data_IF_445905464855
#
_entry.id   IF_445905464855
#
_cell.length_a   1.000
_cell.length_b   1.000
_cell.length_c   1.000
_cell.angle_alpha   90.00
_cell.angle_beta   90.00
_cell.angle_gamma   90.00
#
_symmetry.space_group_name_H-M   'P 1'
#
loop_
_entity.id
_entity.type
_entity.pdbx_description
1 polymer ?
#
# COMPACT_ATOMS: atom_id res chain seq x y z
N UNK A 1 -4.55 -12.68 -19.41
CA UNK A 1 -3.66 -11.96 -18.27
C UNK A 1 -4.66 -10.90 -17.66
N UNK A 2 -5.44 -11.10 -17.07
CA UNK A 2 -6.17 -9.88 -16.67
C UNK A 2 -5.53 -8.57 -16.55
N UNK A 3 -6.48 -7.61 -17.27
CA UNK A 3 -6.24 -6.49 -17.32
C UNK A 3 -6.24 -5.76 -16.14
N UNK A 4 -5.07 -5.96 -14.94
CA UNK A 4 -5.46 -4.83 -13.64
C UNK A 4 -5.90 -3.33 -14.18
N UNK A 5 -6.69 -2.27 -13.13
CA UNK A 5 -6.67 -1.02 -13.37
C UNK A 5 -5.45 -0.11 -13.12
N UNK A 6 -4.85 0.39 -14.35
CA UNK A 6 -3.80 1.48 -14.20
C UNK A 6 -3.79 1.89 -12.68
N UNK A 7 -2.52 2.60 -11.81
CA UNK A 7 -2.68 3.11 -11.14
C UNK A 7 -3.04 4.73 -11.48
N UNK A 8 -4.22 5.46 -10.99
CA UNK A 8 -4.20 6.21 -10.70
C UNK A 8 -3.32 7.46 -10.71
N UNK A 9 -3.53 8.70 -11.31
CA UNK A 9 -2.83 9.80 -11.02
C UNK A 9 -2.65 10.58 -10.00
N UNK A 10 -1.19 10.51 -9.05
CA UNK A 10 -1.43 10.87 -7.71
C UNK A 10 -2.22 9.86 -6.60
N UNK A 11 -1.87 8.31 -7.34
CA UNK A 11 -2.15 7.54 -6.18
C UNK A 11 -0.94 6.58 -5.21
N UNK A 12 -0.77 6.99 -4.40
CA UNK A 12 0.24 6.19 -3.54
C UNK A 12 -0.17 4.65 -3.90
N UNK A 13 1.23 3.70 -3.61
CA UNK A 13 0.76 2.20 -3.28
C UNK A 13 -0.53 1.63 -2.35
N UNK A 14 -0.62 2.24 -1.66
CA UNK A 14 -1.27 1.94 -0.42
C UNK A 14 -2.71 2.35 -0.54
N UNK A 15 -3.20 3.49 -1.32
CA UNK A 15 -4.26 3.72 -1.75
C UNK A 15 -4.90 2.91 -2.91
N UNK A 16 -3.48 2.53 -3.84
CA UNK A 16 -4.02 1.82 -4.85
C UNK A 16 -3.92 -0.11 -4.59
N UNK A 17 -3.80 0.06 -3.45
CA UNK A 17 -3.67 -1.45 -2.95
C UNK A 17 -5.34 -1.58 -2.46
N UNK A 18 -5.50 -0.54 -1.83
CA UNK A 18 -7.01 -0.31 -0.71
C UNK A 18 -7.92 -0.47 -1.97
N UNK A 19 -8.35 0.07 -3.13
CA UNK A 19 -8.88 -0.16 -4.64
C UNK A 19 -9.32 -0.99 -5.00
N UNK A 20 -7.78 -1.61 -5.39
CA UNK A 20 -7.94 -3.35 -5.57
C UNK A 20 -8.64 -4.33 -4.99
N UNK A 21 -8.25 -4.22 -4.01
CA UNK A 21 -8.81 -4.95 -3.00
C UNK A 21 -10.43 -4.91 -2.32
N UNK A 22 -10.79 -3.40 -2.89
CA UNK A 22 -12.51 -3.85 -2.82
C UNK A 22 -13.06 -4.53 -4.24
N UNK A 23 -12.24 -4.18 -5.33
CA UNK A 23 -12.56 -4.48 -6.62
C UNK A 23 -12.17 -5.82 -6.64
N UNK A 24 -11.43 -6.60 -6.57
CA UNK A 24 -10.69 -7.53 -6.49
C UNK A 24 -10.63 -8.64 -5.23
N UNK A 25 -10.52 -10.14 -5.83
CA UNK A 25 -10.41 -10.98 -4.35
C UNK A 25 -8.87 -10.98 -4.61
N UNK A 26 -7.91 -11.09 -3.19
CA UNK A 26 -7.17 -11.65 -3.17
C UNK A 26 -6.52 -13.03 -3.51
N UNK A 27 -5.66 -13.20 -4.53
CA UNK A 27 -5.21 -14.48 -5.10
C UNK A 27 -3.88 -15.18 -3.93
N UNK A 28 -4.11 -14.27 -2.76
CA UNK A 28 -2.98 -15.04 -1.45
C UNK A 28 -1.24 -14.57 -1.98
N UNK A 29 -1.27 -13.62 -3.47
CA UNK A 29 0.09 -13.04 -3.90
C UNK A 29 0.09 -11.27 -3.64
N UNK A 30 1.49 -11.24 -4.02
CA UNK A 30 1.86 -9.94 -4.21
C UNK A 30 1.18 -9.20 -5.33
N UNK A 31 0.07 -9.49 -6.26
CA UNK A 31 0.00 -9.33 -7.77
C UNK A 31 -0.45 -7.67 -8.08
N UNK A 32 -1.26 -7.34 -6.90
CA UNK A 32 -1.55 -6.00 -7.31
C UNK A 32 -0.50 -4.52 -7.06
N UNK A 33 0.80 -5.35 -6.38
CA UNK A 33 1.74 -4.61 -5.65
C UNK A 33 2.81 -4.76 -6.57
N UNK A 34 3.17 -5.56 -7.17
CA UNK A 34 4.52 -6.38 -8.60
C UNK A 34 3.67 -5.02 -9.50
N UNK A 35 2.11 -4.87 -9.82
CA UNK A 35 1.49 -4.28 -10.88
C UNK A 35 1.94 -2.92 -11.04
N UNK A 36 1.41 -2.25 -9.76
CA UNK A 36 2.13 -0.61 -9.35
C UNK A 36 3.31 -0.87 -9.59
N UNK A 37 4.24 -1.19 -9.01
CA UNK A 37 5.69 -1.12 -8.84
C UNK A 37 6.25 -1.05 -10.48
N UNK A 38 5.86 -2.04 -11.53
CA UNK A 38 5.97 -1.90 -12.64
C UNK A 38 5.52 -0.91 -13.86
N UNK A 39 4.39 -0.31 -12.91
CA UNK A 39 3.65 0.99 -13.88
C UNK A 39 3.90 1.97 -13.51
N UNK A 40 4.31 2.44 -12.24
CA UNK A 40 3.97 3.69 -11.56
C UNK A 40 5.49 3.81 -10.78
N UNK A 41 6.12 2.66 -10.58
CA UNK A 41 7.67 2.93 -9.53
C UNK A 41 8.43 2.05 -10.04
N UNK A 42 9.08 1.65 -10.98
CA UNK A 42 9.87 0.97 -11.85
C UNK A 42 11.23 0.66 -10.25
N UNK A 43 11.63 1.90 -10.36
CA UNK A 43 12.43 1.83 -9.58
C UNK A 43 12.62 1.13 -7.94
N UNK A 44 11.43 1.15 -7.55
CA UNK A 44 11.29 0.45 -6.85
C UNK A 44 11.59 -0.73 -6.78
N UNK A 45 12.88 -1.29 -6.66
CA UNK A 45 13.13 -2.78 -6.81
C UNK A 45 13.27 -3.82 -5.86
N UNK A 46 13.70 -3.00 -4.66
CA UNK A 46 13.51 -3.59 -3.65
C UNK A 46 12.35 -3.97 -2.51
N UNK A 47 11.15 -3.63 -2.97
CA UNK A 47 9.69 -3.07 -2.70
C UNK A 47 9.04 -4.02 -2.13
N UNK A 48 8.82 -5.20 -3.31
CA UNK A 48 8.46 -7.13 -2.48
C UNK A 48 9.25 -7.21 -1.08
N UNK A 49 10.66 -7.41 -1.61
CA UNK A 49 11.58 -7.79 -0.35
C UNK A 49 11.35 -7.23 1.26
N UNK A 50 11.36 -5.79 0.97
CA UNK A 50 11.05 -5.16 2.18
C UNK A 50 9.25 -5.33 2.64
N UNK A 51 8.65 -5.55 1.54
CA UNK A 51 7.00 -5.67 2.20
C UNK A 51 7.11 -7.43 3.37
N UNK A 52 8.01 -7.92 2.71
CA UNK A 52 7.81 -9.81 3.14
C UNK A 52 8.53 -9.26 4.47
N UNK A 53 9.66 -8.19 4.53
CA UNK A 53 10.18 -8.23 6.03
C UNK A 53 9.26 -7.69 7.12
N UNK A 54 8.33 -6.86 6.37
CA UNK A 54 7.40 -6.64 7.29
C UNK A 54 5.72 -7.68 7.64
N UNK A 55 6.08 -8.35 6.98
CA UNK A 55 5.16 -9.39 7.66
C UNK A 55 4.20 -10.18 6.67
N UNK A 56 4.49 -9.33 4.95
CA UNK A 56 3.36 -9.09 4.32
C UNK A 56 3.70 -10.07 2.92
N UNK A 57 2.97 -10.97 2.65
CA UNK A 57 3.20 -12.37 1.57
C UNK A 57 1.96 -12.32 0.27
N UNK A 58 0.84 -11.48 0.88
CA UNK A 58 -0.14 -10.78 -0.24
C UNK A 58 -0.34 -9.68 -0.14
N UNK A 59 -0.99 -9.04 -1.43
CA UNK A 59 -1.65 -7.79 -1.02
C UNK A 59 -2.69 -7.17 0.01
N UNK A 60 -3.39 -8.17 0.60
CA UNK A 60 -3.58 -8.12 1.73
C UNK A 60 -3.43 -7.95 3.09
N UNK A 61 -2.02 -8.48 2.86
CA UNK A 61 -1.33 -8.53 4.55
C UNK A 61 -0.13 -6.97 4.15
N UNK A 62 -0.72 -6.51 3.31
CA UNK A 62 0.54 -5.30 3.08
C UNK A 62 -0.92 -4.58 3.28
N UNK A 63 -2.25 -4.20 3.77
CA UNK A 63 -2.73 -3.86 4.47
C UNK A 63 -2.82 -3.92 5.62
N UNK A 64 -2.98 -5.18 6.01
CA UNK A 64 -3.30 -5.32 7.56
C UNK A 64 -2.00 -5.34 8.19
N UNK A 65 -0.71 -5.58 7.77
CA UNK A 65 0.17 -5.67 8.89
C UNK A 65 1.29 -4.19 8.67
N UNK A 66 1.59 -3.83 7.59
CA UNK A 66 2.40 -2.43 7.14
C UNK A 66 2.07 -1.11 8.03
N UNK A 67 0.34 -1.26 7.79
CA UNK A 67 -0.09 0.34 7.93
C UNK A 67 -1.34 0.44 8.57
N UNK A 68 -1.63 1.62 9.01
CA UNK A 68 -3.57 1.68 9.47
C UNK A 68 -4.10 2.85 9.52
N UNK A 69 -5.08 3.01 9.35
CA UNK A 69 -5.64 4.67 9.36
C UNK A 69 -5.24 5.37 10.07
N UNK A 70 -4.54 7.08 9.34
CA UNK A 70 -4.68 7.64 10.21
C UNK A 70 -5.09 8.24 11.30
N UNK A 71 -6.69 8.87 11.00
CA UNK A 71 -7.68 9.12 12.05
C UNK A 71 -8.44 8.50 11.94
N UNK A 72 -9.65 9.13 12.83
CA UNK A 72 -10.78 8.37 12.85
C UNK A 72 -11.98 8.51 11.67
N UNK A 73 -11.63 9.50 10.83
CA UNK A 73 -12.20 9.37 9.21
C UNK A 73 -11.89 8.86 8.65
N UNK A 74 -10.25 8.33 8.57
CA UNK A 74 -10.23 7.31 7.71
C UNK A 74 -10.25 5.94 7.60
N UNK A 75 -10.50 6.07 9.18
CA UNK A 75 -10.73 4.45 9.95
C UNK A 75 -12.54 4.01 9.12
N UNK A 76 -13.32 5.23 9.66
CA UNK A 76 -14.76 5.04 8.79
C UNK A 76 -14.83 4.61 7.39
N UNK A 77 -14.21 5.13 7.09
CA UNK A 77 -13.87 4.86 5.81
C UNK A 77 -13.89 3.59 5.07
N UNK A 78 -12.56 3.20 5.87
CA UNK A 78 -12.49 1.42 6.13
C UNK A 78 -13.81 0.88 6.68
N UNK A 79 -14.28 1.00 7.30
CA UNK A 79 -15.21 0.20 7.80
C UNK A 79 -16.47 0.06 7.48
N UNK A 80 -16.86 1.47 6.57
CA UNK A 80 -17.69 1.36 5.27
C UNK A 80 -17.57 1.26 3.86
N UNK A 81 -16.11 0.51 4.15
CA UNK A 81 -15.68 -0.07 2.13
C UNK A 81 -15.83 1.21 1.30
N UNK A 82 -15.65 2.61 1.94
CA UNK A 82 -16.01 3.64 1.48
C UNK A 82 -14.87 4.08 0.26
N UNK A 83 -15.19 4.92 -0.48
CA UNK A 83 -13.71 5.45 -1.61
C UNK A 83 -12.79 6.30 -0.86
N UNK A 84 -11.34 6.35 -0.98
CA UNK A 84 -10.29 7.35 -0.12
C UNK A 84 -9.37 7.88 -1.00
N UNK A 85 -9.84 8.91 -0.88
CA UNK A 85 -9.04 10.07 -1.99
C UNK A 85 -7.88 10.20 -1.29
N UNK A 86 -6.63 9.79 -2.31
CA UNK A 86 -5.60 9.93 -2.11
C UNK A 86 -4.69 11.35 -1.93
N UNK A 87 -4.32 11.76 -0.87
CA UNK A 87 -3.30 12.82 -0.59
C UNK A 87 -2.33 12.94 -0.18
N UNK A 88 -1.32 14.24 -1.06
CA UNK A 88 -0.20 14.54 -0.23
C UNK A 88 0.83 13.58 -0.50
N UNK A 89 1.19 12.89 -1.91
CA UNK A 89 1.76 12.18 -2.45
C UNK A 89 1.55 12.30 -4.25
N UNK A 90 3.43 12.22 -4.77
CA UNK A 90 3.41 12.48 -5.99
C UNK A 90 3.01 11.11 -6.97
N UNK A 91 2.66 11.31 -8.10
CA UNK A 91 2.79 10.19 -8.90
C UNK A 91 4.02 9.02 -8.49
N UNK A 92 3.57 7.69 -8.13
CA UNK A 92 4.76 6.68 -8.21
C UNK A 92 5.67 6.58 -6.75
N UNK A 93 4.57 7.43 -5.88
CA UNK A 93 4.60 7.11 -4.66
C UNK A 93 4.70 5.75 -4.07
N UNK A 94 5.42 5.35 -3.75
CA UNK A 94 5.25 3.85 -2.65
C UNK A 94 5.09 4.26 -1.30
N UNK A 95 5.30 5.21 -0.76
CA UNK A 95 5.38 6.04 1.03
C UNK A 95 3.75 6.04 0.86
N UNK A 96 2.75 5.63 1.98
CA UNK A 96 1.80 6.14 2.23
C UNK A 96 1.79 7.21 2.45
N UNK A 97 0.47 7.45 1.59
CA UNK A 97 -0.34 9.12 2.11
C UNK A 97 -0.81 9.71 3.23
N UNK A 98 -1.40 10.87 3.39
CA UNK A 98 -1.57 11.58 4.83
C UNK A 98 -2.86 10.70 5.46
N UNK A 99 -3.33 10.10 4.27
CA UNK A 99 -4.90 8.72 4.74
C UNK A 99 -3.79 7.77 5.83
N UNK A 100 -3.11 7.35 5.44
CA UNK A 100 -2.01 5.92 6.35
C UNK A 100 -0.77 6.50 7.51
N UNK A 101 -1.15 5.86 8.36
CA UNK A 101 0.54 5.67 9.05
C UNK A 101 1.02 4.17 9.39
N UNK A 102 1.97 4.03 9.16
CA UNK A 102 3.22 3.25 9.48
C UNK A 102 2.57 2.46 10.73
N UNK A 103 2.25 1.42 11.09
CA UNK A 103 1.92 0.18 12.61
C UNK A 103 3.15 0.21 12.56
N UNK A 104 3.19 0.53 14.55
CA UNK A 104 4.00 0.50 15.71
C UNK A 104 4.97 -0.13 15.15
N UNK A 105 6.25 -0.25 15.24
CA UNK A 105 7.26 -0.60 14.99
C UNK A 105 7.88 -0.90 13.61
N UNK A 106 7.41 -0.43 12.63
CA UNK A 106 7.57 -0.29 11.14
C UNK A 106 8.09 1.05 11.09
N UNK A 107 9.18 1.62 10.37
CA UNK A 107 9.63 2.36 9.50
C UNK A 107 9.90 2.46 8.06
N UNK A 108 9.17 3.52 7.65
CA UNK A 108 9.82 3.59 6.27
C UNK A 108 10.16 5.23 6.17
N UNK A 109 11.48 4.94 5.38
CA UNK A 109 12.28 6.52 5.33
C UNK A 109 13.29 6.15 3.98
N UNK A 110 13.31 6.94 2.79
CA UNK A 110 13.82 6.78 1.78
C UNK A 110 14.11 5.71 1.35
N UNK A 111 12.49 5.05 1.14
CA UNK A 111 12.94 3.90 1.17
C UNK A 111 13.25 2.51 1.75
N UNK A 112 14.01 2.50 3.22
CA UNK A 112 14.47 1.89 3.62
C UNK A 112 13.21 1.24 5.03
N UNK A 113 12.98 -0.20 4.73
CA UNK A 113 12.10 -0.25 5.65
C UNK A 113 12.92 -0.99 7.45
N UNK A 114 12.94 -0.71 8.37
CA UNK A 114 13.28 -1.10 9.74
C UNK A 114 12.48 -1.72 10.37
N UNK A 115 12.13 -2.82 11.28
CA UNK A 115 11.70 -3.37 12.51
C UNK A 115 12.62 -2.10 13.36
N UNK A 116 11.55 -1.67 14.32
CA UNK A 116 12.23 -1.14 15.61
C UNK A 116 12.66 -1.99 16.38
N UNK A 117 13.64 -2.92 16.73
CA UNK A 117 13.91 -3.49 17.95
C UNK A 117 13.01 -3.26 19.13
N UNK A 118 12.49 -4.32 19.66
CA UNK A 118 11.95 -3.57 21.17
C UNK A 118 12.81 -3.47 21.79
#
# INVERSE_FOLDING_TARGET
MSDLPEPVDHECLICFLYRMARDFDCDCTLRFLIHYRNTAAPRATALERKINLLGAYCDCEVLMNAVRPAGAATARLLDDAADIVCHGVRRGCIQPCDQWLMRRGVQWGGGQFRRRSA
#
